data_IF_794022225573
#
_entry.id   IF_794022225573
#
_cell.length_a   1.000
_cell.length_b   1.000
_cell.length_c   1.000
_cell.angle_alpha   90.00
_cell.angle_beta   90.00
_cell.angle_gamma   90.00
#
_symmetry.space_group_name_H-M   'P 1'
#
loop_
_entity.id
_entity.type
_entity.pdbx_description
1 polymer ?
#
# COMPACT_ATOMS: atom_id res chain seq x y z
N UNK A 1 -72.38 -5.24 -1.78
CA UNK A 1 -71.71 -4.75 -0.13
C UNK A 1 -70.06 -3.99 -0.16
N UNK A 2 -70.43 -2.96 -0.59
CA UNK A 2 -68.94 -2.55 -1.00
C UNK A 2 -68.75 -1.03 0.31
N UNK A 3 -68.31 -0.93 1.19
CA UNK A 3 -67.74 0.28 2.03
C UNK A 3 -67.20 1.46 1.80
N UNK A 4 -68.02 2.84 2.24
CA UNK A 4 -67.14 4.26 1.83
C UNK A 4 -65.75 4.39 2.81
N UNK A 5 -65.25 5.01 2.38
CA UNK A 5 -64.55 6.15 3.05
C UNK A 5 -63.61 7.01 2.27
N UNK A 6 -63.59 8.24 2.66
CA UNK A 6 -63.07 9.37 1.91
C UNK A 6 -61.94 9.61 2.69
N UNK A 7 -60.80 10.68 1.89
CA UNK A 7 -59.98 11.00 2.66
C UNK A 7 -59.19 12.56 2.28
N UNK A 8 -59.82 13.11 2.62
CA UNK A 8 -59.66 14.98 2.18
C UNK A 8 -57.92 15.31 1.61
N UNK A 9 -57.93 16.30 0.85
CA UNK A 9 -56.53 16.53 0.49
C UNK A 9 -56.34 17.86 1.30
N UNK A 10 -55.22 17.81 1.82
CA UNK A 10 -54.66 19.24 2.57
C UNK A 10 -53.52 19.87 1.96
N UNK A 11 -53.87 20.96 0.92
CA UNK A 11 -52.89 21.60 0.54
C UNK A 11 -52.01 22.21 1.40
N UNK A 12 -50.48 21.81 1.31
CA UNK A 12 -49.33 22.58 2.58
C UNK A 12 -48.56 23.36 1.36
N UNK A 13 -48.70 24.90 2.00
CA UNK A 13 -47.28 25.70 0.96
C UNK A 13 -46.04 25.56 2.24
N UNK A 14 -45.17 24.77 1.13
CA UNK A 14 -44.18 24.61 2.05
C UNK A 14 -42.92 26.22 1.60
N UNK A 15 -42.40 27.14 2.64
CA UNK A 15 -41.69 27.85 2.83
C UNK A 15 -40.27 27.62 2.25
N UNK A 16 -40.15 27.38 1.20
CA UNK A 16 -38.17 27.49 0.83
C UNK A 16 -37.42 28.57 1.27
N UNK A 17 -36.71 28.17 2.52
CA UNK A 17 -35.47 28.60 3.24
C UNK A 17 -34.28 27.72 2.14
N UNK A 18 -33.86 29.19 1.87
CA UNK A 18 -32.71 29.28 0.85
C UNK A 18 -31.65 29.15 2.17
N UNK A 19 -31.00 28.15 2.27
CA UNK A 19 -29.38 27.81 3.07
C UNK A 19 -28.62 28.23 1.95
N UNK A 20 -27.74 29.15 1.97
CA UNK A 20 -26.49 29.65 1.08
C UNK A 20 -25.76 28.19 1.74
N UNK A 21 -25.39 28.11 0.46
CA UNK A 21 -23.93 27.14 0.28
C UNK A 21 -23.01 27.97 0.86
N UNK A 22 -21.74 28.41 1.77
CA UNK A 22 -20.87 28.91 1.57
C UNK A 22 -19.89 27.77 1.07
N UNK A 23 -19.20 28.60 -0.09
CA UNK A 23 -18.17 27.74 -0.72
C UNK A 23 -16.88 28.49 0.45
N UNK A 24 -16.42 27.86 1.32
CA UNK A 24 -15.14 28.40 2.24
C UNK A 24 -14.31 27.08 1.66
N UNK A 25 -13.61 27.54 0.46
CA UNK A 25 -12.21 26.65 -0.27
C UNK A 25 -11.32 26.82 1.32
N UNK A 26 -11.55 25.49 2.12
CA UNK A 26 -10.48 25.57 3.07
C UNK A 26 -9.31 25.25 2.36
N UNK A 27 -7.98 26.52 2.05
CA UNK A 27 -6.86 26.69 1.19
C UNK A 27 -5.97 25.56 2.11
N UNK A 28 -5.83 24.16 1.90
CA UNK A 28 -4.82 23.21 2.71
C UNK A 28 -3.51 23.82 2.55
N UNK A 29 -3.56 24.62 3.87
CA UNK A 29 -1.58 25.03 3.98
C UNK A 29 -0.64 24.03 4.12
N UNK A 30 0.12 23.64 2.60
CA UNK A 30 0.84 22.43 3.02
C UNK A 30 2.19 23.15 3.55
N UNK A 31 2.21 22.29 4.67
CA UNK A 31 3.66 22.98 5.61
C UNK A 31 4.60 22.31 5.16
N UNK A 32 5.74 22.46 5.60
CA UNK A 32 7.06 21.99 5.11
C UNK A 32 7.39 20.85 6.54
N UNK A 33 7.69 19.64 5.84
CA UNK A 33 7.62 18.67 7.09
C UNK A 33 9.41 18.48 7.30
N UNK A 34 10.30 19.53 6.20
CA UNK A 34 11.21 18.66 7.19
C UNK A 34 12.02 17.34 6.23
N UNK A 35 10.88 16.23 5.97
CA UNK A 35 11.20 15.09 5.38
C UNK A 35 11.49 15.31 3.76
N UNK A 36 12.79 15.13 3.42
CA UNK A 36 13.20 15.40 1.95
C UNK A 36 13.91 14.02 1.07
N UNK A 37 12.95 14.04 0.13
CA UNK A 37 12.91 13.14 -1.12
C UNK A 37 12.99 13.60 -2.71
N UNK A 38 13.79 13.07 -3.01
CA UNK A 38 14.02 13.45 -4.50
C UNK A 38 14.54 14.63 -4.17
N UNK A 39 15.58 14.95 -3.52
CA UNK A 39 16.09 16.51 -3.36
C UNK A 39 14.86 17.64 -2.84
N UNK A 40 13.61 17.37 -2.52
CA UNK A 40 12.71 18.21 -2.31
C UNK A 40 12.25 17.73 -1.10
N UNK A 41 12.27 19.26 0.01
CA UNK A 41 11.24 19.20 1.26
C UNK A 41 9.80 19.09 1.32
N UNK A 42 9.65 17.83 1.44
CA UNK A 42 7.92 17.55 1.51
C UNK A 42 6.92 18.24 2.26
N UNK A 43 6.50 18.78 1.85
CA UNK A 43 4.74 19.75 2.05
C UNK A 43 3.94 18.38 2.47
N UNK A 44 3.36 18.86 4.29
CA UNK A 44 2.31 18.31 4.70
C UNK A 44 0.94 18.90 4.89
N UNK A 45 -0.36 18.68 4.43
CA UNK A 45 -1.56 19.02 5.26
C UNK A 45 -1.63 19.00 6.66
N UNK A 46 -0.92 18.04 7.18
CA UNK A 46 -1.07 17.93 8.74
C UNK A 46 0.24 17.50 9.15
N UNK A 47 0.82 18.07 9.87
CA UNK A 47 2.10 17.30 10.64
C UNK A 47 1.43 17.49 12.13
N UNK A 48 1.86 15.73 12.69
CA UNK A 48 0.66 15.68 13.50
C UNK A 48 2.04 14.89 14.86
N UNK A 49 1.68 15.26 16.20
CA UNK A 49 2.21 14.48 17.40
C UNK A 49 1.12 14.25 18.41
N UNK A 50 -0.02 13.11 18.07
CA UNK A 50 -0.74 13.09 18.73
C UNK A 50 -1.65 12.36 17.59
N UNK A 51 -3.26 12.05 18.22
CA UNK A 51 -4.44 11.59 17.62
C UNK A 51 -4.91 12.47 16.76
N UNK A 52 -5.36 11.69 15.43
CA UNK A 52 -6.17 12.59 13.94
C UNK A 52 -7.42 11.70 13.80
N UNK A 53 -8.31 12.41 13.60
CA UNK A 53 -9.62 11.71 13.34
C UNK A 53 -10.43 12.75 12.00
N UNK A 54 -11.42 12.13 11.18
CA UNK A 54 -12.10 13.27 10.30
C UNK A 54 -11.46 13.18 8.78
N UNK A 55 -11.68 14.35 8.01
CA UNK A 55 -11.36 14.28 6.91
C UNK A 55 -10.14 15.27 6.63
N UNK A 56 -9.38 14.51 5.54
CA UNK A 56 -7.69 15.33 5.35
C UNK A 56 -7.94 15.19 3.77
N UNK A 57 -8.66 16.65 3.23
CA UNK A 57 -8.01 16.59 2.06
C UNK A 57 -6.52 17.36 1.41
N UNK A 58 -5.67 16.78 0.82
CA UNK A 58 -4.45 17.04 1.02
C UNK A 58 -3.97 17.54 -0.43
N UNK A 59 -5.10 17.90 -1.13
CA UNK A 59 -5.01 18.22 -2.55
C UNK A 59 -4.22 19.52 -2.48
N UNK A 60 -3.16 19.57 -3.48
CA UNK A 60 -1.50 20.30 -3.53
C UNK A 60 -0.45 20.08 -2.25
N UNK A 61 -0.71 19.43 -1.42
CA UNK A 61 0.33 18.99 -0.64
C UNK A 61 1.25 17.88 -1.15
N UNK A 62 2.28 17.72 -1.29
CA UNK A 62 2.84 16.27 -0.89
C UNK A 62 2.74 14.83 0.22
N UNK A 63 1.93 15.21 1.25
CA UNK A 63 2.14 14.62 2.42
C UNK A 63 0.15 14.57 2.74
N UNK A 64 -0.58 13.83 3.35
CA UNK A 64 -1.63 13.58 3.85
C UNK A 64 -1.56 14.28 5.29
N UNK A 65 -0.84 13.73 6.02
CA UNK A 65 -0.62 13.16 7.60
C UNK A 65 0.90 12.90 7.61
N UNK A 66 2.03 13.55 8.35
CA UNK A 66 3.37 13.26 8.45
C UNK A 66 3.59 13.09 9.73
N UNK A 67 3.87 12.35 10.77
CA UNK A 67 4.74 11.99 11.69
C UNK A 67 5.80 11.69 11.78
N UNK A 68 6.82 12.98 11.96
CA UNK A 68 8.35 13.05 12.04
C UNK A 68 8.81 12.30 13.08
N UNK A 69 10.18 12.41 12.94
CA UNK A 69 10.99 11.62 14.33
C UNK A 69 10.77 12.28 15.60
N UNK A 70 10.46 11.38 16.69
CA UNK A 70 10.26 11.18 17.75
C UNK A 70 8.60 11.11 18.55
N UNK A 71 7.88 11.76 17.16
CA UNK A 71 6.43 11.47 17.44
C UNK A 71 5.60 10.58 17.67
N UNK A 72 4.42 10.50 18.06
CA UNK A 72 3.40 9.29 18.26
C UNK A 72 2.41 9.90 18.13
N UNK A 73 0.96 8.45 17.82
CA UNK A 73 -0.31 8.96 18.33
C UNK A 73 -1.42 7.79 17.21
N UNK A 74 -2.42 8.48 16.90
CA UNK A 74 -3.33 7.36 16.69
C UNK A 74 -4.01 8.29 15.39
N UNK A 75 -4.02 7.80 13.92
CA UNK A 75 -4.78 8.08 12.59
C UNK A 75 -6.17 7.10 12.51
N UNK A 76 -7.61 7.19 12.94
CA UNK A 76 -8.54 6.56 13.32
C UNK A 76 -9.67 7.37 13.02
N UNK A 77 -10.85 6.31 12.19
CA UNK A 77 -11.78 6.73 11.66
C UNK A 77 -11.91 8.20 10.68
N UNK A 78 -10.39 7.96 9.85
CA UNK A 78 -10.37 9.22 9.09
C UNK A 78 -10.50 8.76 7.56
N UNK A 79 -10.53 9.92 6.79
CA UNK A 79 -10.89 10.01 5.40
C UNK A 79 -9.65 11.05 5.01
N UNK A 80 -8.23 9.87 4.47
CA UNK A 80 -7.41 10.87 3.61
C UNK A 80 -6.91 10.80 2.49
N UNK A 81 -7.14 11.92 1.08
CA UNK A 81 -6.45 11.56 -0.11
C UNK A 81 -6.02 12.97 -0.28
N UNK A 82 -6.24 12.89 -1.41
CA UNK A 82 -5.47 14.26 -2.49
C UNK A 82 -3.69 14.36 -2.77
N UNK A 83 -3.29 13.97 -1.71
CA UNK A 83 -1.55 13.97 -2.13
C UNK A 83 -0.52 13.63 -3.22
N UNK A 84 -0.09 13.88 -3.26
CA UNK A 84 0.70 13.13 -4.26
C UNK A 84 2.12 12.24 -4.02
N UNK A 85 2.48 12.52 -2.88
CA UNK A 85 4.18 11.34 -2.63
C UNK A 85 2.82 10.33 -1.66
N UNK A 86 2.73 10.48 -0.56
CA UNK A 86 2.08 9.72 0.42
C UNK A 86 0.68 10.35 1.43
N UNK A 87 0.32 9.30 1.19
CA UNK A 87 -1.09 9.69 2.25
C UNK A 87 -1.09 10.00 3.84
N UNK A 88 -0.32 8.68 4.42
CA UNK A 88 0.50 8.58 6.11
C UNK A 88 1.54 8.38 5.62
N UNK A 89 2.04 9.30 6.95
CA UNK A 89 3.80 8.80 6.77
C UNK A 89 4.01 8.99 8.10
N UNK A 90 4.95 7.78 8.55
CA UNK A 90 5.39 7.50 10.27
C UNK A 90 6.50 7.49 10.04
N UNK A 91 7.67 7.97 10.42
CA UNK A 91 9.08 7.78 10.29
C UNK A 91 9.69 8.72 11.47
N UNK A 92 11.17 7.45 11.66
CA UNK A 92 11.84 8.11 13.01
C UNK A 92 13.06 9.02 12.25
N UNK A 93 13.05 9.25 10.94
CA UNK A 93 14.01 10.38 10.36
C UNK A 93 13.69 11.65 9.27
N UNK A 94 14.07 12.52 9.50
CA UNK A 94 13.87 13.63 8.44
C UNK A 94 15.11 13.95 8.20
N UNK A 95 15.06 15.39 7.24
CA UNK A 95 16.20 15.99 6.53
C UNK A 95 16.75 15.26 5.18
N UNK A 96 17.93 15.03 4.68
CA UNK A 96 17.92 13.64 3.73
C UNK A 96 18.13 12.25 4.39
N UNK A 97 17.16 11.91 4.09
CA UNK A 97 16.48 10.70 4.99
C UNK A 97 17.19 9.51 4.35
N UNK A 98 17.79 9.49 3.14
CA UNK A 98 18.86 8.85 2.09
C UNK A 98 20.43 9.01 2.45
N UNK A 99 21.07 9.91 3.11
CA UNK A 99 22.05 9.83 4.00
C UNK A 99 21.53 10.15 5.56
N UNK A 100 21.11 10.43 6.06
CA UNK A 100 20.40 10.30 7.29
C UNK A 100 20.78 11.34 7.91
N UNK A 101 20.54 12.19 7.03
CA UNK A 101 21.20 14.01 7.74
C UNK A 101 20.01 14.73 8.48
N UNK A 102 19.78 14.54 9.44
CA UNK A 102 18.27 15.26 9.83
C UNK A 102 18.33 15.29 11.60
N UNK A 103 17.16 15.14 12.03
CA UNK A 103 16.21 14.75 13.41
C UNK A 103 16.27 13.46 13.38
N UNK A 104 16.74 12.25 14.41
CA UNK A 104 16.37 11.13 14.10
C UNK A 104 15.29 10.40 15.61
N UNK A 105 14.45 9.42 15.96
CA UNK A 105 13.75 9.33 16.95
C UNK A 105 13.03 8.49 16.31
N UNK A 106 12.45 7.98 17.80
CA UNK A 106 11.04 7.02 17.63
C UNK A 106 9.69 7.21 17.58
N UNK A 107 9.80 6.90 16.43
CA UNK A 107 8.12 7.40 15.57
C UNK A 107 7.17 6.22 16.07
N UNK A 108 6.11 6.39 16.74
CA UNK A 108 5.15 5.20 17.10
C UNK A 108 3.57 5.55 16.45
N UNK A 109 2.87 5.00 15.53
CA UNK A 109 1.98 5.90 14.93
C UNK A 109 0.78 4.11 15.11
N UNK A 110 -0.42 4.27 15.07
CA UNK A 110 -1.54 3.74 14.95
C UNK A 110 -2.19 4.23 13.87
N UNK A 111 -2.62 3.15 12.88
CA UNK A 111 -3.39 4.19 11.44
C UNK A 111 -4.19 2.80 11.53
N UNK A 112 -5.15 3.32 12.01
CA UNK A 112 -6.76 2.11 12.45
C UNK A 112 -8.01 2.90 11.62
N UNK A 113 -8.83 2.14 11.09
CA UNK A 113 -10.70 1.99 10.46
C UNK A 113 -10.18 3.12 8.97
N UNK A 114 -9.47 3.57 8.78
CA UNK A 114 -9.30 5.03 8.07
C UNK A 114 -9.74 4.36 6.32
N UNK A 115 -10.20 5.17 5.51
CA UNK A 115 -10.69 5.42 4.33
C UNK A 115 -9.38 6.09 3.51
N UNK A 116 -8.42 5.49 3.14
CA UNK A 116 -6.92 6.42 2.57
C UNK A 116 -7.46 6.20 0.85
N UNK A 117 -7.37 7.15 0.05
CA UNK A 117 -7.37 6.95 -1.55
C UNK A 117 -6.87 8.27 -2.51
N UNK A 118 -7.29 8.16 -3.43
CA UNK A 118 -6.47 8.88 -4.62
C UNK A 118 -5.31 10.00 -4.66
N UNK A 119 -4.26 8.75 -3.68
CA UNK A 119 -2.80 9.26 -3.47
C UNK A 119 -1.90 8.84 -4.40
N UNK A 120 -1.17 10.48 -5.11
CA UNK A 120 -0.47 10.27 -6.06
C UNK A 120 -0.35 11.44 -7.13
N UNK A 121 0.23 11.58 -8.05
CA UNK A 121 0.27 12.35 -9.03
C UNK A 121 -0.86 12.37 -9.83
N UNK A 122 -1.52 13.62 -10.54
CA UNK A 122 -2.39 13.83 -10.87
C UNK A 122 -1.85 14.10 -12.56
N UNK A 123 -2.22 13.53 -13.89
CA UNK A 123 -2.51 12.16 -13.56
C UNK A 123 -1.82 11.11 -13.45
N UNK A 124 -1.74 9.77 -12.92
CA UNK A 124 -1.09 8.81 -12.69
C UNK A 124 0.04 8.78 -13.64
N UNK A 125 1.05 8.11 -13.43
CA UNK A 125 2.52 7.95 -14.36
C UNK A 125 3.47 6.98 -13.46
N UNK A 126 4.35 6.95 -14.20
CA UNK A 126 5.66 5.73 -13.71
C UNK A 126 6.92 6.31 -12.88
N UNK A 127 6.49 7.02 -12.33
CA UNK A 127 7.79 7.68 -11.33
C UNK A 127 7.90 7.11 -10.03
N UNK A 128 7.32 6.72 -9.26
CA UNK A 128 7.09 5.51 -8.30
C UNK A 128 7.08 6.48 -7.02
N UNK A 129 5.62 7.72 -7.34
CA UNK A 129 5.28 8.46 -6.20
C UNK A 129 3.84 7.25 -6.32
N UNK A 130 3.47 8.45 -4.85
CA UNK A 130 1.93 8.08 -3.98
C UNK A 130 1.73 6.71 -3.46
N UNK A 131 2.12 6.64 -2.74
CA UNK A 131 2.21 5.69 -1.35
C UNK A 131 1.21 5.67 -0.37
N UNK A 132 -0.24 4.83 0.05
CA UNK A 132 -1.20 5.50 0.62
C UNK A 132 -0.78 5.40 1.88
N UNK A 133 -0.02 4.15 2.78
CA UNK A 133 0.69 4.45 4.34
C UNK A 133 1.84 4.21 4.08
N UNK A 134 2.88 4.76 4.55
CA UNK A 134 4.13 4.79 4.76
C UNK A 134 4.77 4.96 5.93
N UNK A 135 5.57 3.71 6.36
CA UNK A 135 6.63 3.64 7.42
C UNK A 135 7.80 3.55 7.37
N UNK A 136 8.77 4.66 7.23
CA UNK A 136 10.45 4.61 7.06
C UNK A 136 11.09 4.42 8.26
N UNK A 137 12.02 3.83 8.36
CA UNK A 137 13.34 4.14 9.54
C UNK A 137 14.66 3.01 8.97
N UNK A 138 15.23 3.73 8.45
CA UNK A 138 16.43 3.45 7.78
C UNK A 138 18.22 3.73 8.90
N UNK A 139 17.81 4.86 9.26
CA UNK A 139 19.12 5.70 10.11
C UNK A 139 19.10 4.96 11.27
N UNK A 140 20.54 4.53 11.64
CA UNK A 140 20.85 4.31 13.20
C UNK A 140 19.90 5.57 14.08
N UNK A 141 19.17 4.78 15.18
CA UNK A 141 19.05 5.95 16.23
C UNK A 141 17.63 6.35 15.76
N UNK A 142 17.11 5.85 14.81
CA UNK A 142 15.74 6.00 14.26
C UNK A 142 14.40 4.49 14.31
N UNK A 143 13.37 5.08 14.89
CA UNK A 143 12.46 3.89 14.32
C UNK A 143 11.06 4.85 14.05
N UNK A 144 10.16 3.34 13.29
CA UNK A 144 8.95 3.69 12.56
C UNK A 144 8.13 2.61 12.97
N UNK A 145 7.27 2.63 13.93
CA UNK A 145 6.70 1.18 14.34
C UNK A 145 4.93 1.48 14.66
N UNK A 146 4.08 0.47 14.10
CA UNK A 146 3.04 0.73 15.04
C UNK A 146 1.62 -0.21 14.45
N UNK A 147 0.45 -0.53 14.55
CA UNK A 147 -0.78 -1.20 14.06
C UNK A 147 -1.39 -0.50 12.82
N UNK A 148 -0.94 -1.28 11.59
CA UNK A 148 -1.93 -0.82 10.41
C UNK A 148 -3.57 -1.76 10.32
N UNK A 149 -4.00 -1.47 10.59
CA UNK A 149 -5.49 -2.43 11.25
C UNK A 149 -7.00 -1.62 10.22
N UNK A 150 -7.37 -2.47 9.77
CA UNK A 150 -9.02 -1.98 9.18
C UNK A 150 -9.49 -1.29 7.99
N UNK A 151 -8.01 -1.07 7.70
CA UNK A 151 -7.96 0.55 6.60
C UNK A 151 -8.54 -0.13 5.21
N UNK A 152 -9.41 0.77 4.73
CA UNK A 152 -9.63 0.36 3.09
C UNK A 152 -8.54 1.46 2.59
N UNK A 153 -7.39 0.84 1.60
CA UNK A 153 -6.77 1.70 0.84
C UNK A 153 -6.90 1.31 -0.73
N UNK A 154 -6.97 2.60 -1.28
CA UNK A 154 -7.32 1.97 -3.04
C UNK A 154 -7.27 3.67 -3.66
N UNK A 155 -6.87 3.69 -4.88
CA UNK A 155 -6.48 4.49 -5.91
C UNK A 155 -5.33 5.32 -5.83
N UNK A 156 -4.85 4.42 -5.02
CA UNK A 156 -2.72 4.54 -5.00
C UNK A 156 -2.42 4.76 -6.75
N UNK A 157 -1.13 5.37 -6.40
CA UNK A 157 0.00 4.87 -7.86
C UNK A 157 1.06 3.92 -7.64
N UNK A 158 1.71 3.76 -6.24
CA UNK A 158 2.90 2.65 -6.62
C UNK A 158 2.51 1.77 -5.19
N UNK A 159 1.98 2.09 -4.00
CA UNK A 159 2.17 1.58 -3.01
C UNK A 159 0.69 1.85 -2.39
N UNK A 160 0.51 0.34 -1.86
CA UNK A 160 -0.57 0.90 -0.43
C UNK A 160 -0.22 0.79 0.52
N UNK A 161 0.00 0.00 1.26
CA UNK A 161 1.20 -0.10 3.06
C UNK A 161 2.15 -0.30 2.41
N UNK A 162 3.19 0.37 3.22
CA UNK A 162 4.85 0.26 2.47
C UNK A 162 5.62 0.27 4.00
N UNK A 163 6.25 -0.86 4.68
CA UNK A 163 6.93 -0.50 5.71
C UNK A 163 8.36 -1.11 5.11
N UNK A 164 9.78 0.30 5.34
CA UNK A 164 11.09 0.64 4.47
C UNK A 164 11.89 0.40 5.85
N UNK A 165 12.99 -0.21 5.91
CA UNK A 165 13.95 0.19 6.37
C UNK A 165 14.30 -1.05 7.67
N UNK A 166 15.49 -1.16 8.04
CA UNK A 166 16.10 -2.51 9.11
C UNK A 166 15.37 -1.71 10.49
N UNK A 167 14.85 -0.35 10.73
CA UNK A 167 14.02 -0.08 11.98
C UNK A 167 12.63 0.23 12.08
N UNK A 168 12.20 -0.21 10.86
CA UNK A 168 10.67 -0.39 10.77
C UNK A 168 10.13 -1.13 10.83
N UNK A 169 9.52 -1.59 11.70
CA UNK A 169 8.29 -2.61 11.84
C UNK A 169 7.15 -2.62 12.58
N UNK A 170 6.05 -3.44 11.54
CA UNK A 170 4.79 -3.16 11.35
C UNK A 170 3.63 -4.57 11.91
N UNK A 171 2.39 -4.29 12.39
CA UNK A 171 1.29 -5.25 11.96
C UNK A 171 0.31 -4.62 11.24
N UNK A 172 0.49 -5.53 10.38
CA UNK A 172 -0.18 -5.06 9.26
C UNK A 172 -1.91 -5.86 9.12
N UNK A 173 -2.86 -5.47 9.68
CA UNK A 173 -4.17 -6.57 9.79
C UNK A 173 -5.57 -5.85 9.46
N UNK A 174 -6.28 -6.77 8.83
CA UNK A 174 -7.85 -6.59 8.54
C UNK A 174 -7.80 -5.42 7.80
N UNK A 175 -7.41 -5.35 6.68
CA UNK A 175 -7.16 -4.45 5.32
C UNK A 175 -7.52 -4.64 4.44
N UNK A 176 -8.37 -3.66 3.86
CA UNK A 176 -8.61 -3.63 2.29
C UNK A 176 -7.47 -3.45 1.03
N UNK A 177 -6.97 -3.60 0.80
CA UNK A 177 -5.89 -2.65 -0.40
C UNK A 177 -6.24 -3.03 -1.70
N UNK A 178 -6.62 -1.97 -2.31
CA UNK A 178 -6.63 -2.25 -3.84
C UNK A 178 -6.29 -1.37 -5.01
N UNK A 179 -5.67 -2.24 -5.52
CA UNK A 179 -4.89 -1.53 -6.58
C UNK A 179 -5.58 -1.16 -7.64
N UNK A 180 -5.24 -0.37 -9.03
CA UNK A 180 -5.98 -0.06 -10.08
C UNK A 180 -6.80 -0.80 -11.25
N UNK A 181 -6.39 -2.25 -10.89
CA UNK A 181 -6.34 -2.99 -12.08
C UNK A 181 -5.37 -3.61 -12.90
N UNK A 182 -5.36 -3.99 -13.88
CA UNK A 182 -4.30 -4.55 -14.95
C UNK A 182 -3.68 -2.88 -15.77
N UNK A 183 -2.74 -2.37 -15.51
CA UNK A 183 -2.22 -0.48 -15.76
C UNK A 183 -0.71 -0.44 -16.32
N UNK A 184 -0.30 -0.15 -17.60
CA UNK A 184 0.55 0.03 -18.00
C UNK A 184 1.29 0.86 -17.87
N UNK A 185 1.25 2.01 -16.56
CA UNK A 185 2.06 3.33 -16.49
C UNK A 185 3.09 2.62 -15.39
N UNK A 186 2.57 1.94 -14.47
CA UNK A 186 3.80 1.63 -13.44
C UNK A 186 2.94 0.33 -12.39
N UNK A 187 4.24 -0.70 -11.88
CA UNK A 187 3.36 -1.67 -11.36
C UNK A 187 3.56 -1.56 -9.86
N UNK A 188 2.04 -2.01 -9.27
CA UNK A 188 2.04 -1.56 -7.91
C UNK A 188 2.52 -2.46 -7.20
N UNK A 189 2.19 -2.36 -6.30
CA UNK A 189 2.85 -3.35 -4.79
C UNK A 189 1.47 -2.94 -3.78
N UNK A 190 0.62 -4.47 -2.96
CA UNK A 190 -0.34 -3.89 -2.24
C UNK A 190 0.11 -3.67 -1.25
N UNK A 191 0.53 -4.35 -0.11
CA UNK A 191 1.26 -4.50 1.05
C UNK A 191 3.10 -4.94 0.76
N UNK A 192 3.75 -3.81 1.52
CA UNK A 192 5.68 -3.81 1.23
C UNK A 192 5.94 -3.86 2.52
N UNK A 193 7.10 -4.70 2.73
CA UNK A 193 8.05 -4.63 3.73
C UNK A 193 9.34 -5.43 3.10
N UNK A 194 10.10 -4.03 3.13
CA UNK A 194 11.09 -4.61 2.46
C UNK A 194 12.67 -3.23 3.32
N UNK A 195 13.64 -3.98 2.44
CA UNK A 195 15.10 -3.29 2.78
C UNK A 195 15.22 -3.05 4.12
N UNK A 196 15.29 -4.32 4.72
CA UNK A 196 15.37 -4.98 6.38
C UNK A 196 14.16 -4.59 7.58
N UNK A 197 13.27 -4.33 6.69
CA UNK A 197 11.96 -3.93 7.59
C UNK A 197 11.13 -5.45 7.86
N UNK A 198 10.64 -5.11 9.32
CA UNK A 198 10.44 -6.33 9.45
C UNK A 198 8.67 -5.90 9.88
N UNK A 199 7.79 -7.45 9.79
CA UNK A 199 6.72 -7.21 10.59
C UNK A 199 6.07 -8.81 10.25
N UNK A 200 4.41 -8.56 10.54
CA UNK A 200 3.66 -9.21 10.25
C UNK A 200 2.18 -8.75 9.11
N UNK A 201 1.68 -9.68 8.50
CA UNK A 201 0.53 -9.34 7.55
C UNK A 201 -0.33 -10.56 7.35
N UNK A 202 -1.30 -10.07 8.37
CA UNK A 202 -2.98 -11.03 8.37
C UNK A 202 -4.23 -10.99 8.23
N UNK A 203 -4.91 -11.51 7.82
CA UNK A 203 -6.22 -11.21 7.41
C UNK A 203 -6.46 -10.48 6.72
N UNK A 204 -5.67 -9.38 5.71
CA UNK A 204 -6.02 -8.72 4.61
C UNK A 204 -6.65 -8.94 3.35
N UNK A 205 -7.56 -8.26 3.29
CA UNK A 205 -7.36 -8.79 1.34
C UNK A 205 -7.06 -7.69 0.35
N UNK A 206 -6.27 -8.13 -0.30
CA UNK A 206 -5.65 -7.41 -1.09
C UNK A 206 -6.22 -7.60 -2.38
N UNK A 207 -6.06 -6.71 -3.90
CA UNK A 207 -6.88 -7.12 -4.77
C UNK A 207 -5.88 -5.84 -6.20
N UNK A 208 -6.41 -6.08 -7.25
CA UNK A 208 -5.87 -5.48 -8.44
C UNK A 208 -4.54 -5.13 -8.77
N UNK A 209 -3.68 -5.96 -8.13
CA UNK A 209 -2.22 -5.37 -8.70
C UNK A 209 -1.54 -5.85 -9.68
N UNK A 210 -2.03 -5.65 -10.97
CA UNK A 210 -1.36 -6.14 -12.39
C UNK A 210 -1.50 -5.00 -13.05
N UNK A 211 -0.19 -5.47 -13.60
CA UNK A 211 0.74 -4.44 -14.72
C UNK A 211 0.73 -5.24 -16.45
N UNK A 212 0.52 -3.95 -16.95
CA UNK A 212 0.53 -4.82 -18.40
C UNK A 212 1.18 -4.03 -18.84
N UNK A 213 2.57 -2.56 -18.62
CA UNK A 213 3.61 -2.40 -18.80
C UNK A 213 4.83 -2.99 -19.75
N UNK A 214 6.01 -2.01 -20.17
CA UNK A 214 6.63 -3.11 -20.38
C UNK A 214 8.00 -3.29 -19.25
N UNK A 215 9.25 -3.51 -20.27
CA UNK A 215 10.24 -3.51 -19.17
C UNK A 215 10.39 -4.82 -18.26
N UNK A 216 9.36 -6.23 -18.58
CA UNK A 216 9.93 -7.39 -17.38
C UNK A 216 9.35 -6.98 -16.13
N UNK A 217 8.57 -6.38 -15.97
CA UNK A 217 8.23 -5.71 -14.59
C UNK A 217 6.47 -7.11 -14.03
N UNK A 218 6.67 -7.16 -12.73
CA UNK A 218 5.48 -7.25 -12.18
C UNK A 218 5.05 -6.40 -10.92
N UNK A 219 3.42 -6.54 -10.95
CA UNK A 219 3.04 -5.91 -9.48
C UNK A 219 2.94 -7.17 -8.50
N UNK A 220 2.58 -6.61 -7.24
CA UNK A 220 2.46 -7.80 -6.28
C UNK A 220 1.53 -7.79 -5.66
N UNK A 221 0.84 -8.69 -4.62
CA UNK A 221 -0.64 -8.40 -3.63
C UNK A 221 -0.05 -8.02 -2.63
N UNK A 222 1.41 -8.75 -2.45
CA UNK A 222 2.07 -8.84 -0.95
C UNK A 222 3.65 -8.95 -1.55
N UNK A 223 4.68 -7.98 -1.34
CA UNK A 223 5.80 -7.84 -1.65
C UNK A 223 6.74 -8.13 -0.46
N UNK A 224 7.57 -8.80 -0.06
CA UNK A 224 8.83 -8.95 0.59
C UNK A 224 9.94 -9.04 -0.12
N UNK A 225 10.53 -7.39 0.25
CA UNK A 225 11.64 -7.70 -1.16
C UNK A 225 13.19 -7.32 -0.16
N UNK A 226 14.42 -7.69 -0.12
CA UNK A 226 15.58 -7.15 0.56
C UNK A 226 16.62 -7.68 -0.35
N UNK A 227 17.55 -6.78 0.22
CA UNK A 227 18.77 -7.73 -0.55
C UNK A 227 19.66 -6.61 -1.52
N UNK A 228 20.08 -6.85 -2.79
CA UNK A 228 20.31 -5.82 -4.07
C UNK A 228 20.92 -4.91 -3.13
N UNK A 229 22.21 -4.63 -2.64
CA UNK A 229 22.82 -3.66 -1.62
C UNK A 229 22.34 -3.53 -0.23
N UNK A 230 21.00 -3.83 -0.22
CA UNK A 230 20.48 -3.33 1.10
C UNK A 230 20.26 -4.18 1.73
N UNK A 231 20.05 -4.12 3.55
CA UNK A 231 19.33 -5.14 3.85
C UNK A 231 18.64 -6.32 3.46
N UNK A 232 18.54 -7.59 3.80
CA UNK A 232 17.85 -8.58 3.48
C UNK A 232 16.52 -8.47 4.60
N UNK A 233 15.42 -8.73 4.17
CA UNK A 233 13.94 -8.35 4.84
C UNK A 233 13.92 -10.17 4.92
N UNK A 234 13.66 -9.98 6.27
CA UNK A 234 13.88 -11.45 7.29
C UNK A 234 12.49 -11.62 8.08
N UNK A 235 12.02 -12.93 8.13
CA UNK A 235 11.31 -13.85 9.19
C UNK A 235 10.47 -13.00 9.19
N UNK A 236 9.79 -12.40 8.27
CA UNK A 236 8.50 -11.81 8.07
C UNK A 236 7.30 -13.32 7.87
N UNK A 237 6.22 -13.02 8.16
CA UNK A 237 4.97 -13.66 8.44
C UNK A 237 3.52 -12.89 7.71
N UNK A 238 3.21 -13.93 6.88
CA UNK A 238 2.03 -13.79 6.04
C UNK A 238 0.86 -14.69 6.33
N UNK A 239 0.35 -14.32 6.71
CA UNK A 239 -0.76 -15.44 7.67
C UNK A 239 -2.25 -14.85 7.30
N UNK A 240 -2.92 -15.87 6.81
CA UNK A 240 -4.49 -15.73 6.52
C UNK A 240 -4.82 -14.90 5.77
N UNK A 241 -4.02 -14.10 4.64
CA UNK A 241 -4.87 -13.31 4.13
C UNK A 241 -5.19 -13.87 2.73
N UNK A 242 -6.80 -12.80 2.43
CA UNK A 242 -6.98 -13.10 1.12
C UNK A 242 -6.58 -12.11 0.12
N UNK A 243 -5.58 -12.66 -1.26
CA UNK A 243 -4.50 -12.48 -1.84
C UNK A 243 -4.83 -12.64 -3.44
N UNK A 244 -5.99 -11.99 -4.19
CA UNK A 244 -6.13 -12.50 -5.63
C UNK A 244 -7.73 -11.73 -5.66
N UNK A 245 -8.26 -12.42 -7.01
CA UNK A 245 -9.16 -12.09 -7.24
C UNK A 245 -10.74 -12.68 -6.88
N UNK A 246 -11.10 -11.51 -6.27
CA UNK A 246 -12.95 -11.55 -5.73
C UNK A 246 -14.12 -11.06 -7.01
N UNK A 247 -13.13 -10.98 -8.24
CA UNK A 247 -13.87 -10.44 -9.33
C UNK A 247 -12.89 -10.32 -10.66
N UNK A 248 -13.72 -10.57 -12.33
CA UNK A 248 -12.69 -10.24 -12.95
C UNK A 248 -11.94 -9.15 -13.07
N UNK A 249 -10.77 -9.05 -13.16
CA UNK A 249 -9.93 -8.31 -13.68
C UNK A 249 -9.33 -7.51 -12.09
N UNK A 250 -9.44 -8.31 -11.01
CA UNK A 250 -8.97 -7.57 -10.09
C UNK A 250 -8.00 -8.89 -9.71
N UNK A 251 -7.18 -9.31 -10.44
CA UNK A 251 -5.99 -10.72 -9.56
C UNK A 251 -4.57 -9.70 -9.91
N UNK A 252 -4.26 -10.43 -9.20
CA UNK A 252 -2.36 -10.00 -8.68
C UNK A 252 -1.33 -10.52 -9.51
N UNK A 253 -0.53 -10.19 -10.18
CA UNK A 253 0.41 -10.60 -11.02
C UNK A 253 1.18 -11.45 -10.18
N UNK A 254 1.48 -11.47 -9.00
CA UNK A 254 2.46 -11.93 -8.12
C UNK A 254 1.11 -12.02 -6.68
N UNK A 255 0.58 -13.08 -6.34
CA UNK A 255 0.10 -13.08 -4.99
C UNK A 255 0.72 -12.64 -4.18
N UNK A 256 2.04 -13.42 -3.49
CA UNK A 256 2.79 -12.97 -2.53
C UNK A 256 4.44 -13.64 -3.25
N UNK A 257 4.47 -12.07 -3.04
CA UNK A 257 6.39 -12.23 -3.64
C UNK A 257 7.45 -12.22 -2.08
N UNK A 258 8.08 -13.30 -1.74
CA UNK A 258 9.36 -13.17 -1.26
C UNK A 258 10.77 -13.22 -1.61
N UNK A 259 11.14 -12.04 -2.11
CA UNK A 259 11.89 -11.73 -2.83
C UNK A 259 12.93 -10.84 -2.32
N UNK A 260 13.95 -12.19 -1.93
CA UNK A 260 15.54 -11.27 -1.09
C UNK A 260 16.68 -11.99 -2.55
N UNK A 261 17.24 -10.56 -2.51
CA UNK A 261 18.38 -11.46 -3.63
C UNK A 261 20.00 -10.68 -2.38
N UNK A 262 20.95 -11.56 -3.25
CA UNK A 262 22.35 -11.48 -3.18
C UNK A 262 22.46 -9.70 -3.32
N UNK A 263 23.86 -9.44 -3.15
CA UNK A 263 24.14 -8.15 -3.58
C UNK A 263 24.07 -7.36 -4.83
N UNK A 264 24.30 -8.71 -5.93
CA UNK A 264 23.91 -8.01 -7.30
C UNK A 264 22.68 -7.99 -7.95
N UNK A 265 21.51 -8.64 -6.78
CA UNK A 265 19.88 -8.88 -7.67
C UNK A 265 20.16 -9.79 -8.30
N UNK A 266 20.19 -10.97 -8.59
CA UNK A 266 20.74 -12.16 -9.61
C UNK A 266 20.57 -13.49 -9.11
N UNK A 267 20.86 -13.51 -7.64
CA UNK A 267 20.52 -14.36 -7.17
C UNK A 267 19.47 -14.93 -5.82
N UNK A 268 19.08 -15.78 -5.17
CA UNK A 268 18.53 -15.38 -3.44
C UNK A 268 20.03 -15.71 -3.15
N UNK A 269 20.00 -14.99 -1.91
CA UNK A 269 21.32 -15.09 -0.75
C UNK A 269 21.47 -16.55 0.51
N UNK A 270 22.46 -16.75 0.23
CA UNK A 270 23.28 -17.51 1.23
C UNK A 270 23.11 -17.77 2.24
N UNK A 271 22.25 -16.00 3.39
CA UNK A 271 21.85 -16.25 4.65
C UNK A 271 20.37 -16.46 4.45
N UNK A 272 20.31 -17.12 5.47
CA UNK A 272 18.71 -17.70 6.01
C UNK A 272 17.75 -16.28 5.91
N UNK A 273 16.77 -16.13 5.31
CA UNK A 273 15.62 -15.09 5.18
C UNK A 273 14.28 -15.41 5.81
N UNK A 274 14.11 -16.78 6.16
CA UNK A 274 12.89 -17.14 7.07
C UNK A 274 11.78 -16.50 6.68
N UNK A 275 10.92 -16.22 5.73
CA UNK A 275 10.08 -15.32 5.21
C UNK A 275 9.19 -16.39 5.21
N UNK A 276 7.63 -16.52 5.53
CA UNK A 276 6.82 -17.22 5.71
C UNK A 276 5.47 -16.73 5.02
N UNK A 277 4.80 -17.11 3.70
CA UNK A 277 3.60 -17.44 3.72
C UNK A 277 2.59 -18.97 4.09
N UNK A 278 1.83 -18.53 4.90
CA UNK A 278 0.90 -19.37 5.47
C UNK A 278 -0.60 -19.25 5.70
N UNK A 279 -1.21 -20.15 4.81
CA UNK A 279 -2.21 -20.28 5.33
C UNK A 279 -3.50 -19.39 4.63
N UNK A 280 -2.56 -18.77 3.57
CA UNK A 280 -3.34 -17.81 2.45
C UNK A 280 -4.16 -18.08 1.54
N UNK A 281 -5.21 -17.58 1.02
CA UNK A 281 -6.57 -17.57 -0.01
C UNK A 281 -6.03 -16.67 -1.24
N UNK A 282 -5.20 -17.29 -2.49
CA UNK A 282 -4.62 -16.33 -3.13
C UNK A 282 -5.16 -17.13 -4.97
N UNK A 283 -5.41 -16.07 -5.71
CA UNK A 283 -6.63 -16.47 -6.23
C UNK A 283 -6.11 -15.75 -7.87
N UNK A 284 -5.85 -16.07 -8.94
CA UNK A 284 -6.08 -15.11 -9.85
C UNK A 284 -6.20 -15.77 -11.13
N UNK A 285 -7.84 -14.62 -11.65
CA UNK A 285 -8.55 -15.57 -12.46
C UNK A 285 -8.20 -15.37 -13.94
N UNK A 286 -7.07 -14.66 -14.16
CA UNK A 286 -6.86 -13.46 -15.30
C UNK A 286 -5.31 -13.72 -15.69
N UNK A 287 -4.93 -13.74 -16.91
CA UNK A 287 -3.10 -13.89 -17.30
C UNK A 287 -3.29 -12.62 -18.01
N UNK A 288 -3.35 -11.36 -17.42
CA UNK A 288 -3.29 -9.75 -17.75
C UNK A 288 -1.62 -9.49 -17.47
N UNK A 289 -0.40 -9.74 -17.18
CA UNK A 289 0.72 -9.15 -17.42
C UNK A 289 1.42 -10.19 -18.74
N UNK A 290 1.61 -9.55 -19.51
CA UNK A 290 2.00 -9.45 -20.97
C UNK A 290 3.40 -9.30 -21.11
N UNK A 291 4.40 -8.93 -20.23
CA UNK A 291 6.04 -8.22 -19.94
C UNK A 291 6.59 -9.06 -19.64
N UNK A 292 6.68 -9.85 -18.69
CA UNK A 292 7.69 -10.67 -18.06
C UNK A 292 8.35 -11.50 -18.92
N UNK A 293 10.34 -11.60 -18.87
CA UNK A 293 11.35 -12.02 -19.55
C UNK A 293 10.72 -12.21 -21.09
N UNK A 294 10.29 -11.27 -22.03
CA UNK A 294 10.30 -11.60 -23.68
C UNK A 294 9.01 -11.62 -23.60
N UNK A 295 8.00 -11.20 -24.39
CA UNK A 295 7.04 -11.29 -24.71
C UNK A 295 5.51 -12.24 -23.59
N UNK A 296 6.05 -12.67 -23.21
CA UNK A 296 5.32 -13.28 -21.73
C UNK A 296 5.04 -13.70 -20.56
N UNK A 297 4.79 -12.13 -19.95
CA UNK A 297 4.30 -12.12 -18.72
C UNK A 297 5.45 -12.25 -17.56
N UNK A 298 5.23 -12.07 -16.43
CA UNK A 298 5.46 -13.25 -14.94
C UNK A 298 4.22 -13.17 -14.38
N UNK A 299 3.19 -14.37 -13.99
CA UNK A 299 2.70 -14.48 -12.87
C UNK A 299 2.75 -15.46 -11.70
N UNK A 300 2.54 -15.53 -10.66
CA UNK A 300 2.16 -16.72 -10.18
C UNK A 300 2.05 -16.32 -8.32
N UNK A 301 0.96 -17.64 -7.89
CA UNK A 301 0.34 -17.28 -7.15
C UNK A 301 1.74 -17.11 -5.46
N UNK A 302 2.50 -17.67 -5.50
CA UNK A 302 3.99 -17.61 -4.48
C UNK A 302 5.39 -17.18 -5.70
N UNK A 303 5.58 -16.05 -5.40
CA UNK A 303 7.05 -16.12 -5.78
C UNK A 303 8.26 -15.77 -4.86
N UNK A 304 9.41 -17.44 -4.84
CA UNK A 304 10.12 -17.47 -3.95
C UNK A 304 11.83 -17.05 -4.43
N UNK A 305 12.48 -15.58 -4.21
CA UNK A 305 13.99 -16.27 -3.84
C UNK A 305 14.38 -15.61 -2.85
N UNK A 306 14.81 -16.81 -1.58
CA UNK A 306 15.17 -16.18 -0.68
C UNK A 306 15.62 -17.95 -0.35
N UNK A 307 16.11 -17.96 0.85
CA UNK A 307 16.90 -18.56 1.80
C UNK A 307 15.89 -19.65 2.97
N UNK A 308 15.67 -20.29 3.21
CA UNK A 308 14.57 -21.24 4.13
C UNK A 308 13.31 -20.54 4.61
N UNK A 309 12.94 -20.26 3.40
CA UNK A 309 11.69 -19.54 3.23
C UNK A 309 10.48 -20.85 2.97
N UNK A 310 9.15 -20.55 3.77
CA UNK A 310 8.19 -21.15 3.97
C UNK A 310 6.91 -20.89 3.06
N UNK A 311 6.63 -22.10 2.81
CA UNK A 311 5.28 -21.47 1.63
C UNK A 311 4.24 -23.09 2.21
N UNK A 312 3.54 -22.54 3.35
CA UNK A 312 2.73 -23.47 4.26
C UNK A 312 0.95 -23.43 4.13
N UNK A 313 0.61 -24.77 3.29
CA UNK A 313 -0.55 -24.64 3.81
C UNK A 313 -1.58 -23.21 2.82
N UNK A 314 -1.44 -22.77 2.12
CA UNK A 314 -1.79 -22.09 1.29
C UNK A 314 -2.84 -22.27 0.31
N UNK A 315 -3.87 -22.20 -0.18
CA UNK A 315 -4.63 -22.43 -1.20
C UNK A 315 -4.53 -21.61 -2.34
N UNK A 316 -3.86 -22.00 -3.37
CA UNK A 316 -3.69 -21.11 -4.54
C UNK A 316 -4.17 -21.54 -5.63
N UNK A 317 -5.34 -20.71 -6.58
CA UNK A 317 -5.86 -20.95 -7.86
C UNK A 317 -6.18 -19.91 -8.91
N UNK A 318 -6.42 -20.40 -9.56
CA UNK A 318 -7.33 -19.89 -10.81
C UNK A 318 -6.28 -19.83 -12.54
N UNK A 319 -6.81 -19.48 -13.01
CA UNK A 319 -6.09 -19.11 -14.51
C UNK A 319 -4.80 -18.53 -14.66
N UNK A 320 -5.21 -17.19 -13.91
CA UNK A 320 -3.40 -16.62 -14.25
C UNK A 320 -2.49 -17.55 -13.27
N UNK A 321 -2.51 -18.12 -12.69
CA UNK A 321 -1.29 -19.07 -11.72
C UNK A 321 -1.40 -20.33 -12.54
N UNK A 322 -2.53 -20.68 -13.56
CA UNK A 322 -1.92 -22.45 -14.35
C UNK A 322 -1.04 -22.29 -14.85
N UNK A 323 0.36 -22.96 -14.63
CA UNK A 323 1.65 -23.15 -15.79
C UNK A 323 0.91 -23.49 -17.20
N UNK A 324 0.24 -24.43 -17.06
CA UNK A 324 -0.62 -24.71 -18.54
C UNK A 324 -0.86 -23.39 -19.57
N UNK A 325 -1.10 -22.52 -18.66
CA UNK A 325 -1.98 -21.07 -19.39
C UNK A 325 -0.62 -20.48 -19.57
N UNK A 326 0.15 -20.21 -19.05
CA UNK A 326 1.59 -19.40 -19.17
C UNK A 326 2.18 -20.33 -19.82
N UNK A 327 2.38 -19.61 -21.10
CA UNK A 327 3.07 -20.24 -22.12
C UNK A 327 4.75 -20.90 -22.25
N UNK A 328 4.77 -21.81 -22.38
CA UNK A 328 5.62 -22.99 -21.66
C UNK A 328 6.97 -22.57 -22.06
N UNK A 329 8.11 -21.65 -22.16
CA UNK A 329 8.96 -21.35 -22.75
C UNK A 329 9.51 -20.69 -21.23
N UNK A 330 10.63 -21.40 -20.61
CA UNK A 330 11.42 -21.58 -20.19
C UNK A 330 11.61 -20.43 -18.88
N UNK A 331 11.87 -20.52 -17.63
CA UNK A 331 12.03 -20.33 -16.54
C UNK A 331 13.73 -20.33 -16.44
N UNK A 332 14.28 -19.19 -16.86
CA UNK A 332 16.39 -19.83 -16.97
C UNK A 332 16.43 -19.89 -15.01
#
# INVERSE_FOLDING_TARGET
MKKKLAVSLVTGIALASALGASPAVAVTMCMPTGFIRDGMNLTAAVIADGDISGQIDATGCNIGIYYGPGTSGTVAGSEVFGSNYFGIVATGEDGDVDQCLGHLGTTSVDVTSNNIHDIGEKPFNGVQHGIGVYYRAFCDGASATGAISGNAVSVYQKGGIVANGPNAAVSISGNTVAGRGPIPEIAQNGIQIGFGGDGMIMRNNVTGHSYTGPNGASSAGILIFGGCGNELTTGVRIVKNVVGSTTPADGNDMGVALANYDPTCTMAPTTATNNKAINNTITNTELTNNSGNGATGYQAGVYDSGNNDKVINNDISGVGYDPSKCNALAVP
#
